data_IF_663296974719
#
_entry.id   IF_663296974719
#
_cell.length_a   1.000
_cell.length_b   1.000
_cell.length_c   1.000
_cell.angle_alpha   90.00
_cell.angle_beta   90.00
_cell.angle_gamma   90.00
#
_symmetry.space_group_name_H-M   'P 1'
#
loop_
_entity.id
_entity.type
_entity.pdbx_description
1 polymer ?
#
# COMPACT_ATOMS: atom_id res chain seq x y z
N UNK A 1 -6.71 40.00 -10.21
CA UNK A 1 -7.61 39.49 -10.82
C UNK A 1 -7.03 37.92 -11.69
N UNK A 2 -5.93 37.13 -10.67
CA UNK A 2 -4.82 36.30 -11.22
C UNK A 2 -5.01 35.50 -10.31
N UNK A 3 -5.66 35.44 -8.98
CA UNK A 3 -5.46 34.23 -7.94
C UNK A 3 -6.72 33.55 -7.66
N UNK A 4 -7.49 33.19 -8.69
CA UNK A 4 -8.38 32.41 -7.92
C UNK A 4 -9.02 31.29 -8.74
N UNK A 5 -7.55 31.24 -10.09
CA UNK A 5 -8.02 30.19 -11.09
C UNK A 5 -7.37 28.64 -10.58
N UNK A 6 -6.78 28.69 -9.72
CA UNK A 6 -5.80 27.22 -9.06
C UNK A 6 -6.88 26.25 -8.31
N UNK A 7 -8.11 26.66 -8.27
CA UNK A 7 -9.15 25.75 -7.03
C UNK A 7 -9.69 24.58 -7.75
N UNK A 8 -9.81 24.56 -8.74
CA UNK A 8 -10.73 23.30 -9.31
C UNK A 8 -10.53 22.14 -10.69
N UNK A 9 -9.43 21.53 -10.49
CA UNK A 9 -9.07 20.43 -10.32
C UNK A 9 -9.95 19.69 -9.39
N UNK A 10 -10.18 18.29 -10.23
CA UNK A 10 -10.98 17.20 -9.40
C UNK A 10 -9.87 16.71 -8.83
N UNK A 11 -9.79 16.85 -7.35
CA UNK A 11 -8.69 16.89 -6.52
C UNK A 11 -8.54 14.73 -6.17
N UNK A 12 -7.78 14.25 -6.86
CA UNK A 12 -7.77 12.32 -6.23
C UNK A 12 -7.21 12.82 -5.35
N UNK A 13 -7.22 11.48 -4.39
CA UNK A 13 -6.91 11.08 -3.37
C UNK A 13 -5.90 9.64 -3.19
N UNK A 14 -4.88 9.64 -3.38
CA UNK A 14 -4.17 8.42 -3.35
C UNK A 14 -4.00 8.05 -2.03
N UNK A 15 -4.32 6.75 -1.63
CA UNK A 15 -3.89 6.01 -0.45
C UNK A 15 -3.47 4.60 -0.56
N UNK A 16 -1.81 4.89 0.19
CA UNK A 16 -1.01 3.84 0.07
C UNK A 16 -0.81 2.88 1.47
N UNK A 17 -1.15 1.18 0.63
CA UNK A 17 -0.45 0.47 1.62
C UNK A 17 1.01 0.89 2.22
N UNK A 18 1.81 0.50 3.33
CA UNK A 18 3.17 0.70 3.76
C UNK A 18 3.87 -0.73 2.97
N UNK A 19 3.70 -1.62 3.87
CA UNK A 19 4.78 -2.99 3.97
C UNK A 19 4.70 -3.34 2.13
N UNK A 20 5.61 -3.67 1.90
CA UNK A 20 5.45 -4.60 0.14
C UNK A 20 5.01 -3.11 -0.16
N UNK A 21 4.41 -1.95 -0.57
CA UNK A 21 3.85 -0.98 -1.54
C UNK A 21 4.92 -0.33 -1.13
N UNK A 22 5.24 0.77 -0.72
CA UNK A 22 6.27 1.87 -0.42
C UNK A 22 7.30 1.21 0.45
N UNK A 23 7.80 0.16 1.62
CA UNK A 23 8.77 0.11 1.99
C UNK A 23 9.30 -1.54 1.47
N UNK A 24 10.11 -1.48 1.05
CA UNK A 24 10.81 -3.22 0.57
C UNK A 24 10.55 -3.79 2.34
N UNK A 25 10.02 -4.13 2.49
CA UNK A 25 9.60 -5.44 3.52
C UNK A 25 9.90 -7.13 3.50
N UNK A 26 9.29 -7.14 2.35
CA UNK A 26 9.72 -8.74 1.74
C UNK A 26 10.74 -9.52 2.48
N UNK A 27 12.16 -9.24 1.56
CA UNK A 27 13.21 -9.63 1.89
C UNK A 27 13.61 -9.62 3.98
N UNK A 28 13.39 -8.52 4.59
CA UNK A 28 13.48 -8.97 5.81
C UNK A 28 12.30 -9.49 6.62
N UNK A 29 11.18 -9.23 6.25
CA UNK A 29 10.37 -10.80 6.55
C UNK A 29 10.35 -11.93 6.31
N UNK A 30 11.11 -12.38 5.28
CA UNK A 30 11.42 -13.61 4.66
C UNK A 30 12.86 -14.65 6.14
N UNK A 31 13.47 -12.82 6.28
CA UNK A 31 14.40 -13.49 7.12
C UNK A 31 14.09 -13.48 8.52
N UNK A 32 12.99 -12.63 8.87
CA UNK A 32 13.15 -13.17 10.12
C UNK A 32 12.01 -14.37 10.50
N UNK A 33 11.14 -14.35 9.35
CA UNK A 33 10.64 -15.96 9.63
C UNK A 33 11.68 -16.76 9.87
N UNK A 34 12.74 -17.29 8.28
CA UNK A 34 13.77 -18.24 8.39
C UNK A 34 14.49 -18.34 10.13
N UNK A 35 14.79 -17.15 10.49
CA UNK A 35 15.63 -16.90 11.98
C UNK A 35 14.43 -17.16 13.10
N UNK A 36 13.16 -17.47 12.76
CA UNK A 36 12.22 -18.30 14.19
C UNK A 36 12.07 -19.84 13.78
N UNK A 37 12.57 -20.12 12.62
CA UNK A 37 12.19 -21.37 12.15
C UNK A 37 12.39 -22.41 13.08
N UNK A 38 13.50 -22.69 13.54
CA UNK A 38 14.14 -23.38 14.60
C UNK A 38 13.80 -22.99 15.98
N UNK A 39 13.59 -22.71 16.23
CA UNK A 39 12.84 -22.07 17.84
C UNK A 39 11.37 -22.85 17.58
N UNK A 40 10.69 -22.26 16.79
CA UNK A 40 9.19 -22.71 16.93
C UNK A 40 9.18 -24.28 15.69
N UNK A 41 10.45 -24.42 15.24
CA UNK A 41 10.33 -26.07 14.57
C UNK A 41 8.86 -26.24 13.49
N UNK A 42 9.46 -25.54 12.23
CA UNK A 42 8.48 -24.89 11.00
C UNK A 42 9.79 -24.89 10.14
N UNK A 43 9.27 -25.22 8.63
CA UNK A 43 10.22 -25.22 7.73
C UNK A 43 10.36 -23.42 7.10
N UNK A 44 11.93 -23.79 6.88
CA UNK A 44 12.66 -22.52 6.43
C UNK A 44 12.04 -21.86 4.48
N UNK A 45 11.94 -21.16 4.76
CA UNK A 45 11.76 -20.64 3.09
C UNK A 45 13.08 -20.75 2.42
N UNK A 46 13.02 -21.33 1.34
CA UNK A 46 13.68 -21.11 0.15
C UNK A 46 13.75 -20.31 -0.89
N UNK A 47 15.02 -19.92 -1.24
CA UNK A 47 14.78 -19.23 -2.88
C UNK A 47 13.84 -19.39 -3.61
N UNK A 48 13.86 -21.14 -3.95
CA UNK A 48 12.98 -21.24 -4.35
C UNK A 48 11.19 -21.41 -4.52
N UNK A 49 11.05 -21.47 -2.57
CA UNK A 49 9.99 -20.81 -2.90
C UNK A 49 9.38 -19.76 -3.05
N UNK A 50 10.01 -18.78 -2.72
CA UNK A 50 9.36 -17.47 -2.87
C UNK A 50 8.34 -17.19 -3.92
N UNK A 51 8.64 -17.51 -4.79
CA UNK A 51 7.62 -17.74 -6.20
C UNK A 51 6.27 -18.42 -5.89
N UNK A 52 6.56 -19.09 -5.11
CA UNK A 52 5.26 -20.11 -4.79
C UNK A 52 4.73 -19.37 -3.70
N UNK A 53 5.39 -19.03 -2.91
CA UNK A 53 4.21 -18.60 -1.42
C UNK A 53 3.66 -17.12 -2.02
N UNK A 54 4.57 -16.43 -2.54
CA UNK A 54 3.28 -15.10 -3.55
C UNK A 54 2.40 -15.85 -4.28
N UNK A 55 1.84 -16.85 -4.45
CA UNK A 55 0.71 -17.52 -4.70
C UNK A 55 -0.07 -17.80 -3.82
N UNK A 56 0.15 -18.05 -2.48
CA UNK A 56 -0.50 -18.84 -1.10
C UNK A 56 -1.27 -17.50 -0.63
N UNK A 57 -2.27 -18.08 0.27
CA UNK A 57 -2.83 -17.16 1.42
C UNK A 57 -2.26 -17.28 2.08
N UNK A 58 -2.14 -16.22 3.44
CA UNK A 58 -1.39 -16.39 4.41
C UNK A 58 -1.84 -17.87 5.22
N UNK A 59 -3.05 -18.89 5.10
CA UNK A 59 -3.17 -19.93 5.36
C UNK A 59 -2.50 -20.92 4.73
N UNK A 60 -2.61 -20.99 3.66
CA UNK A 60 -1.60 -22.28 2.65
C UNK A 60 -0.60 -21.90 2.90
N UNK A 61 0.19 -20.34 3.31
CA UNK A 61 1.90 -20.53 3.87
C UNK A 61 2.10 -20.63 5.12
N UNK A 62 0.76 -20.88 5.82
CA UNK A 62 0.96 -21.27 7.27
C UNK A 62 1.22 -23.01 7.31
N UNK A 63 0.33 -23.64 5.94
CA UNK A 63 0.11 -24.75 6.09
C UNK A 63 1.68 -25.55 5.16
N UNK A 64 1.57 -24.83 4.51
CA UNK A 64 3.43 -24.94 3.68
C UNK A 64 4.30 -25.23 4.43
N UNK A 65 4.71 -24.31 5.04
CA UNK A 65 5.72 -24.09 6.17
C UNK A 65 5.52 -25.00 7.31
N UNK A 66 4.62 -26.02 7.59
CA UNK A 66 4.76 -26.68 9.05
C UNK A 66 4.21 -25.84 10.30
N UNK A 67 3.74 -24.83 9.85
CA UNK A 67 3.89 -23.94 11.25
C UNK A 67 3.38 -24.62 12.12
N UNK A 68 3.71 -24.25 13.47
CA UNK A 68 2.26 -25.31 14.73
C UNK A 68 1.26 -23.98 15.28
N UNK A 69 -0.02 -24.58 14.57
CA UNK A 69 -1.04 -23.59 14.98
C UNK A 69 -1.36 -23.09 16.23
N UNK A 70 -0.77 -23.98 17.27
CA UNK A 70 -1.34 -23.28 18.85
C UNK A 70 -0.10 -22.26 18.77
N UNK A 71 1.01 -22.46 18.00
CA UNK A 71 2.34 -21.54 18.38
C UNK A 71 1.67 -20.04 17.58
N UNK A 72 1.24 -20.03 16.90
CA UNK A 72 0.64 -18.93 15.29
C UNK A 72 0.75 -17.68 16.38
N UNK A 73 0.08 -17.33 17.40
CA UNK A 73 -0.01 -16.26 18.38
C UNK A 73 1.18 -15.69 18.59
N UNK A 74 2.06 -16.43 19.24
CA UNK A 74 3.65 -16.28 19.77
C UNK A 74 4.32 -15.90 18.10
N UNK A 75 4.59 -16.88 17.33
CA UNK A 75 5.17 -16.37 16.12
C UNK A 75 4.68 -14.91 15.56
N UNK A 76 3.38 -14.87 15.26
CA UNK A 76 2.80 -13.77 14.71
C UNK A 76 3.52 -12.61 15.37
N UNK A 77 3.57 -12.42 17.13
CA UNK A 77 3.83 -11.31 17.97
C UNK A 77 5.15 -10.97 17.82
N UNK A 78 6.10 -12.36 17.69
CA UNK A 78 7.62 -12.51 17.17
C UNK A 78 7.93 -11.76 16.05
N UNK A 79 7.65 -11.89 14.98
CA UNK A 79 7.57 -11.13 13.52
C UNK A 79 7.39 -9.53 13.96
N UNK A 80 5.92 -9.45 14.46
CA UNK A 80 5.93 -8.01 14.33
C UNK A 80 6.96 -7.27 15.69
N UNK A 81 7.35 -7.86 16.42
CA UNK A 81 8.59 -7.52 17.21
C UNK A 81 9.44 -7.29 16.47
N UNK A 82 10.39 -8.31 15.77
CA UNK A 82 11.38 -8.10 14.66
C UNK A 82 11.08 -6.90 13.47
N UNK A 83 9.69 -7.46 13.03
CA UNK A 83 9.75 -6.03 11.76
C UNK A 83 9.71 -5.03 12.35
N UNK A 84 8.82 -4.71 13.55
CA UNK A 84 8.88 -2.69 14.27
C UNK A 84 10.44 -2.55 14.78
N UNK A 85 11.45 -3.20 14.64
CA UNK A 85 12.74 -2.89 14.82
C UNK A 85 13.51 -2.58 13.76
N UNK A 86 12.99 -3.31 12.84
CA UNK A 86 14.09 -3.41 11.14
C UNK A 86 13.55 -2.25 10.52
N UNK A 87 12.07 -1.83 9.95
CA UNK A 87 11.38 -1.08 9.63
C UNK A 87 11.96 0.32 9.46
N UNK A 88 12.45 1.00 10.75
CA UNK A 88 13.08 2.46 10.46
C UNK A 88 13.95 1.87 9.87
N UNK A 89 14.86 1.33 9.69
CA UNK A 89 16.07 0.97 8.59
C UNK A 89 16.00 0.94 7.32
N UNK A 90 15.10 0.33 6.77
CA UNK A 90 14.38 -0.10 6.05
C UNK A 90 14.84 0.90 4.04
N UNK A 91 14.98 0.44 3.24
CA UNK A 91 14.76 1.11 2.14
C UNK A 91 13.36 1.10 1.18
N UNK A 92 13.14 1.95 0.75
CA UNK A 92 11.92 2.28 0.51
C UNK A 92 12.04 1.11 -1.09
N UNK A 93 11.20 0.93 -1.88
CA UNK A 93 11.29 0.57 -3.14
C UNK A 93 11.63 1.45 -3.97
N UNK A 94 12.38 0.65 -4.93
CA UNK A 94 13.49 1.07 -5.99
C UNK A 94 12.16 2.19 -6.40
N UNK A 95 12.70 3.81 -7.06
CA UNK A 95 12.26 4.74 -7.70
C UNK A 95 10.59 5.34 -6.83
N UNK A 96 10.00 4.22 -5.92
CA UNK A 96 8.99 4.95 -5.59
C UNK A 96 8.72 6.32 -4.90
N UNK A 97 9.75 6.69 -4.14
CA UNK A 97 10.48 8.60 -3.45
C UNK A 97 10.21 9.59 -5.01
N UNK A 98 10.55 9.38 -6.30
CA UNK A 98 10.58 9.78 -7.49
C UNK A 98 9.02 9.83 -7.86
N UNK A 99 8.25 8.81 -8.07
CA UNK A 99 6.74 8.84 -7.88
C UNK A 99 6.19 9.33 -7.32
N UNK A 100 6.28 9.36 -6.12
CA UNK A 100 5.38 10.26 -4.84
C UNK A 100 5.15 11.72 -5.19
N UNK A 101 6.86 12.66 -5.24
CA UNK A 101 6.83 13.37 -5.51
C UNK A 101 5.86 14.20 -7.05
N UNK A 102 6.54 13.12 -7.86
CA UNK A 102 5.66 13.77 -9.42
C UNK A 102 4.07 13.33 -8.83
N UNK A 103 3.42 12.61 -8.25
CA UNK A 103 1.95 12.54 -7.73
C UNK A 103 1.30 13.37 -7.07
N UNK A 104 2.42 14.30 -6.32
CA UNK A 104 2.21 15.41 -5.37
C UNK A 104 2.34 16.45 -6.34
N UNK A 105 2.40 16.98 -7.41
CA UNK A 105 2.90 18.00 -8.29
C UNK A 105 1.78 17.47 -9.17
N UNK A 106 1.49 16.49 -9.36
CA UNK A 106 0.20 16.89 -10.86
C UNK A 106 -1.46 16.73 -9.21
N UNK A 107 -1.09 17.61 -8.10
CA UNK A 107 -1.69 18.00 -7.23
C UNK A 107 -2.94 16.40 -6.56
N UNK A 108 -2.65 15.61 -6.76
CA UNK A 108 -2.75 14.12 -5.41
C UNK A 108 -2.68 14.74 -4.17
N UNK A 109 -3.73 14.37 -3.22
CA UNK A 109 -3.64 14.00 -2.03
C UNK A 109 -3.04 12.32 -1.70
N UNK A 110 -1.77 12.78 -1.06
CA UNK A 110 -1.31 11.50 -0.67
C UNK A 110 -1.15 11.08 1.07
N UNK A 111 -1.80 9.40 1.18
CA UNK A 111 -1.81 8.90 2.28
C UNK A 111 -1.87 7.67 2.37
N UNK A 112 -0.98 7.28 4.14
CA UNK A 112 -1.21 5.97 4.12
C UNK A 112 -1.85 5.51 4.99
N UNK A 113 -2.29 4.33 4.79
CA UNK A 113 -3.14 3.39 5.61
C UNK A 113 -2.44 1.95 5.77
N UNK A 114 -1.65 1.78 6.90
CA UNK A 114 -0.87 0.30 7.41
C UNK A 114 -1.91 -0.01 8.61
N UNK A 115 -0.64 -1.60 8.93
CA UNK A 115 -1.28 -1.95 10.11
C UNK A 115 0.21 -2.06 10.63
N UNK A 116 0.87 -1.37 10.20
CA UNK A 116 2.46 -1.47 10.85
C UNK A 116 1.91 0.39 12.63
N UNK A 117 2.77 0.61 13.00
CA UNK A 117 2.71 1.47 14.04
C UNK A 117 3.23 2.69 13.48
N UNK A 118 2.21 3.86 13.69
CA UNK A 118 2.42 5.56 12.97
C UNK A 118 3.94 5.72 12.97
N UNK A 119 4.57 5.65 14.68
CA UNK A 119 5.78 6.32 14.84
C UNK A 119 6.58 5.27 13.94
N UNK A 120 6.78 3.88 13.71
CA UNK A 120 7.57 3.28 12.71
C UNK A 120 7.76 3.90 11.00
N UNK A 121 6.41 4.48 10.85
CA UNK A 121 5.93 5.06 9.58
C UNK A 121 6.85 6.08 9.33
N UNK A 122 6.26 6.89 10.72
CA UNK A 122 6.89 8.42 10.23
C UNK A 122 8.52 8.64 10.54
N UNK A 123 9.38 7.43 11.37
CA UNK A 123 10.53 7.37 11.57
C UNK A 123 11.60 6.89 9.95
N UNK A 124 11.01 5.92 9.44
CA UNK A 124 10.73 5.78 7.96
C UNK A 124 10.90 6.92 7.19
N UNK A 125 9.74 7.11 7.02
CA UNK A 125 9.52 8.41 6.02
C UNK A 125 10.66 10.00 5.93
N UNK A 126 10.91 9.77 7.31
CA UNK A 126 11.89 10.88 7.50
C UNK A 126 13.27 10.84 7.34
N UNK A 127 13.82 9.32 7.85
CA UNK A 127 15.02 8.69 7.26
C UNK A 127 15.06 8.66 5.50
N UNK A 128 14.02 8.47 4.94
CA UNK A 128 14.35 8.18 3.75
C UNK A 128 14.10 9.47 2.58
N UNK A 129 13.14 10.66 3.56
CA UNK A 129 13.50 12.06 2.71
C UNK A 129 12.20 11.80 2.16
N UNK A 130 10.83 11.24 2.38
CA UNK A 130 9.87 10.91 2.12
C UNK A 130 8.53 11.67 3.33
N UNK A 131 8.65 12.84 3.60
CA UNK A 131 7.94 13.42 4.60
C UNK A 131 6.94 14.03 3.76
N UNK A 132 5.80 13.50 2.40
CA UNK A 132 5.41 14.33 1.64
C UNK A 132 3.68 13.90 1.58
N UNK A 133 3.52 12.95 2.47
CA UNK A 133 2.25 12.75 3.17
C UNK A 133 1.31 13.17 4.11
N UNK A 134 -0.14 13.61 3.28
CA UNK A 134 -0.69 14.23 4.07
C UNK A 134 -0.96 14.03 5.30
N UNK A 135 -1.44 12.20 5.37
CA UNK A 135 -1.77 11.87 6.70
C UNK A 135 -1.48 10.27 6.58
N UNK A 136 -1.60 9.98 7.86
CA UNK A 136 -1.17 8.81 7.77
C UNK A 136 -2.05 7.95 9.21
N UNK A 137 -2.71 7.20 8.35
CA UNK A 137 -3.88 6.06 9.19
C UNK A 137 -2.97 4.53 9.67
N UNK A 138 -3.03 4.01 10.76
CA UNK A 138 -2.45 3.05 11.39
C UNK A 138 -4.18 2.43 11.89
N UNK A 139 -3.65 0.94 11.45
CA UNK A 139 -5.19 0.22 12.38
C UNK A 139 -4.23 -0.92 12.94
N UNK A 140 -4.65 -1.82 13.74
CA UNK A 140 -4.51 -2.59 14.05
C UNK A 140 -5.18 -4.44 13.97
N UNK A 141 -6.09 -4.06 13.27
CA UNK A 141 -6.83 -5.28 12.52
C UNK A 141 -6.68 -5.47 11.08
N UNK A 142 -6.43 -6.34 11.02
CA UNK A 142 -5.87 -7.11 9.67
C UNK A 142 -7.27 -7.07 8.81
N UNK A 143 -8.38 -6.99 8.79
CA UNK A 143 -9.15 -6.48 7.75
C UNK A 143 -10.30 -5.70 8.56
N UNK A 144 -9.43 -4.49 8.87
CA UNK A 144 -10.18 -3.04 9.05
C UNK A 144 -9.72 -2.05 8.29
N UNK A 145 -8.71 -2.13 7.61
CA UNK A 145 -8.82 -1.50 6.68
C UNK A 145 -9.69 -0.66 5.47
N UNK A 146 -10.83 -1.54 5.22
CA UNK A 146 -11.90 -0.91 4.53
C UNK A 146 -13.03 0.05 5.35
N UNK A 147 -12.69 -0.35 6.51
CA UNK A 147 -13.58 0.88 7.39
C UNK A 147 -12.78 2.35 7.73
N UNK A 148 -11.82 1.96 7.76
CA UNK A 148 -10.95 3.11 7.54
C UNK A 148 -11.06 3.95 6.59
N UNK A 149 -10.79 3.22 5.39
CA UNK A 149 -11.03 3.51 3.85
C UNK A 149 -12.42 4.49 3.54
N UNK A 150 -13.17 3.94 4.04
CA UNK A 150 -14.48 4.63 4.42
C UNK A 150 -14.66 5.72 5.00
N UNK A 151 -13.89 6.18 6.13
CA UNK A 151 -13.90 7.39 6.71
C UNK A 151 -12.99 8.40 6.03
N UNK A 152 -12.04 7.92 5.34
CA UNK A 152 -10.78 8.67 4.65
C UNK A 152 -11.82 9.43 3.50
N UNK A 153 -12.26 8.48 2.61
CA UNK A 153 -13.40 8.80 1.21
C UNK A 153 -14.71 9.68 1.95
N UNK A 154 -15.17 9.64 2.88
CA UNK A 154 -16.12 10.90 3.52
C UNK A 154 -15.12 11.77 3.83
N UNK A 155 -14.40 12.32 4.30
CA UNK A 155 -14.00 13.15 4.86
C UNK A 155 -13.23 13.60 3.25
N UNK A 156 -12.79 13.03 3.25
CA UNK A 156 -12.02 14.04 1.46
C UNK A 156 -13.27 14.57 0.57
N UNK A 157 -14.15 13.48 0.73
CA UNK A 157 -15.60 13.88 -0.32
C UNK A 157 -15.97 15.47 0.27
N UNK A 158 -15.86 15.62 1.43
CA UNK A 158 -16.57 17.28 2.18
C UNK A 158 -15.85 18.19 1.80
N UNK A 159 -14.03 18.01 1.46
CA UNK A 159 -12.97 18.86 0.80
C UNK A 159 -13.41 19.29 -0.42
N UNK A 160 -14.17 18.62 -1.47
CA UNK A 160 -14.22 18.35 -2.71
C UNK A 160 -13.19 17.05 -3.55
N UNK A 161 -12.55 16.45 -2.78
CA UNK A 161 -11.84 15.34 -3.65
C UNK A 161 -13.14 14.18 -3.94
N UNK A 162 -13.12 13.91 -5.19
CA UNK A 162 -14.06 12.93 -5.61
C UNK A 162 -13.84 11.27 -6.32
N UNK A 163 -12.66 11.40 -6.12
CA UNK A 163 -12.03 9.74 -6.52
C UNK A 163 -10.77 9.91 -5.03
N UNK A 164 -11.02 8.31 -4.77
CA UNK A 164 -10.33 7.80 -3.75
C UNK A 164 -10.08 6.63 -4.28
N UNK A 165 -8.41 6.36 -4.65
CA UNK A 165 -7.62 5.24 -4.64
C UNK A 165 -6.97 4.39 -3.42
N UNK A 166 -6.89 3.00 -3.54
CA UNK A 166 -6.32 2.38 -2.63
C UNK A 166 -5.16 1.88 -3.22
N UNK A 167 -4.12 1.93 -3.10
CA UNK A 167 -3.06 1.14 -4.00
C UNK A 167 -2.05 0.48 -2.53
N UNK A 168 -2.08 -1.16 -2.84
CA UNK A 168 -1.61 -2.42 -2.36
C UNK A 168 -1.37 -3.56 -2.90
N UNK A 169 -0.29 -4.14 -2.20
CA UNK A 169 0.39 -5.47 -2.62
C UNK A 169 -0.04 -6.44 -2.33
N UNK A 170 -1.31 -6.61 -1.85
CA UNK A 170 -2.15 -7.75 -1.12
C UNK A 170 -3.34 -7.75 -1.94
N UNK A 171 -3.96 -9.14 -2.36
CA UNK A 171 -5.37 -9.59 -2.00
C UNK A 171 -6.36 -8.71 -1.16
N UNK A 172 -5.71 -8.69 0.32
CA UNK A 172 -6.82 -8.20 0.99
C UNK A 172 -6.75 -6.65 1.03
N UNK A 173 -6.08 -6.15 0.20
CA UNK A 173 -6.01 -4.55 0.02
C UNK A 173 -6.89 -4.20 -0.54
N UNK A 174 -7.22 -4.99 -2.51
CA UNK A 174 -8.03 -5.03 -3.68
C UNK A 174 -9.52 -5.41 -2.76
N UNK A 175 -9.91 -6.16 -1.78
CA UNK A 175 -11.10 -6.46 -1.01
C UNK A 175 -11.34 -5.02 -0.53
N UNK A 176 -10.46 -4.99 0.62
CA UNK A 176 -10.65 -3.83 1.40
C UNK A 176 -11.30 -2.19 0.93
N UNK A 177 -10.53 -1.94 -0.58
CA UNK A 177 -11.33 -0.92 -1.84
C UNK A 177 -12.55 -1.30 -1.92
N UNK A 178 -12.87 -2.84 -2.57
CA UNK A 178 -13.78 -2.92 -2.88
C UNK A 178 -14.74 -3.02 -1.94
N UNK A 179 -14.78 -3.23 -0.49
CA UNK A 179 -15.75 -2.90 0.24
C UNK A 179 -15.94 -1.78 0.68
N UNK A 180 -14.89 -0.52 0.81
CA UNK A 180 -15.36 0.68 0.96
C UNK A 180 -15.89 1.58 -0.24
N UNK A 181 -15.71 0.48 -1.37
CA UNK A 181 -16.27 1.22 -3.10
C UNK A 181 -14.88 2.50 -2.92
N UNK A 182 -13.99 2.30 -3.07
CA UNK A 182 -12.57 3.17 -3.60
C UNK A 182 -12.26 1.72 -4.40
N UNK A 183 -11.75 3.10 -5.93
CA UNK A 183 -10.87 2.53 -6.97
C UNK A 183 -9.17 1.78 -6.65
N UNK A 184 -9.34 0.85 -6.80
CA UNK A 184 -8.05 -0.45 -6.68
C UNK A 184 -6.84 -0.62 -7.65
N UNK A 185 -6.02 0.01 -7.06
CA UNK A 185 -4.57 -0.71 -7.29
C UNK A 185 -3.63 -1.20 -6.67
N UNK A 186 -3.54 -2.74 -7.52
CA UNK A 186 -2.52 -3.45 -7.19
C UNK A 186 -1.38 -3.30 -7.67
N UNK A 187 -0.24 -3.74 -6.95
CA UNK A 187 1.23 -3.42 -7.62
C UNK A 187 1.55 -4.43 -6.94
N UNK A 188 2.62 -5.45 -8.43
CA UNK A 188 2.97 -7.02 -7.56
C UNK A 188 4.40 -6.63 -7.38
N UNK A 189 5.06 -5.96 -7.30
CA UNK A 189 6.37 -5.74 -6.79
C UNK A 189 6.41 -6.50 -5.21
N UNK A 190 5.25 -6.54 -4.48
CA UNK A 190 5.14 -6.64 -2.89
C UNK A 190 4.73 -7.97 -2.70
N UNK A 191 4.04 -8.68 -2.33
CA UNK A 191 3.98 -9.96 -1.33
C UNK A 191 3.14 -10.94 -2.36
N UNK A 192 1.87 -10.14 -2.65
CA UNK A 192 1.20 -11.35 -4.03
C UNK A 192 1.62 -11.26 -5.53
N UNK A 193 1.43 -12.15 -5.82
CA UNK A 193 2.32 -12.42 -7.43
C UNK A 193 0.67 -11.61 -8.50
N UNK A 194 1.20 -11.43 -9.02
CA UNK A 194 0.43 -10.96 -10.16
C UNK A 194 -0.82 -12.12 -10.44
N UNK A 195 -0.73 -12.90 -10.98
CA UNK A 195 -1.72 -13.51 -10.95
C UNK A 195 -2.68 -14.17 -9.88
N UNK A 196 -2.38 -13.94 -9.03
CA UNK A 196 -3.05 -13.92 -7.33
C UNK A 196 -3.87 -12.31 -7.37
N UNK A 197 -3.52 -11.50 -7.72
CA UNK A 197 -4.00 -10.18 -7.62
C UNK A 197 -4.97 -10.29 -8.15
N UNK A 198 -4.58 -10.37 -9.33
CA UNK A 198 -5.88 -10.27 -11.33
C UNK A 198 -7.08 -11.06 -10.42
N UNK A 199 -7.02 -12.28 -9.90
CA UNK A 199 -8.19 -13.23 -9.62
C UNK A 199 -9.07 -11.99 -8.26
N UNK A 200 -8.09 -10.99 -7.49
CA UNK A 200 -8.77 -10.32 -6.61
C UNK A 200 -10.02 -9.05 -7.69
N UNK A 201 -9.58 -9.24 -8.92
CA UNK A 201 -10.01 -8.09 -9.94
C UNK A 201 -10.35 -6.67 -9.52
N UNK A 202 -8.92 -6.17 -9.40
CA UNK A 202 -8.58 -4.80 -9.35
C UNK A 202 -9.03 -4.01 -9.97
N UNK A 203 -9.45 -3.01 -10.34
CA UNK A 203 -9.62 -1.83 -11.02
C UNK A 203 -8.47 -1.30 -11.73
N UNK A 204 -7.12 -1.61 -11.42
CA UNK A 204 -5.73 -1.04 -12.01
C UNK A 204 -5.09 -2.37 -11.96
N UNK A 205 -4.00 -3.11 -12.35
CA UNK A 205 -2.91 -3.41 -12.13
C UNK A 205 -1.50 -2.60 -12.66
N UNK A 206 -0.37 -2.90 -11.67
CA UNK A 206 0.83 -1.94 -11.82
C UNK A 206 2.06 -2.80 -11.79
N UNK A 207 3.21 -3.33 -12.35
CA UNK A 207 4.34 -4.09 -12.14
C UNK A 207 5.35 -2.61 -11.75
N UNK A 208 5.48 -1.98 -12.09
CA UNK A 208 6.91 -0.52 -11.78
C UNK A 208 6.01 0.23 -11.27
N UNK A 209 6.91 1.03 -10.23
CA UNK A 209 6.46 2.35 -9.82
C UNK A 209 5.70 3.46 -10.85
N UNK A 210 6.97 3.52 -11.68
CA UNK A 210 6.42 4.62 -12.58
C UNK A 210 5.42 4.77 -13.48
N UNK A 211 4.66 3.34 -13.63
CA UNK A 211 3.31 2.80 -14.17
C UNK A 211 1.88 3.88 -13.30
N UNK A 212 2.35 3.97 -12.00
CA UNK A 212 1.47 4.65 -11.69
C UNK A 212 1.11 6.13 -11.65
N UNK A 213 2.53 6.72 -12.02
CA UNK A 213 3.02 8.14 -12.52
C UNK A 213 2.29 7.97 -14.11
N UNK A 214 2.06 7.51 -14.66
CA UNK A 214 1.69 7.06 -16.30
C UNK A 214 0.08 7.36 -15.85
N UNK A 215 -0.62 6.38 -15.10
CA UNK A 215 -1.86 6.39 -15.11
C UNK A 215 -2.70 7.65 -14.62
N UNK A 216 -1.81 8.08 -13.27
CA UNK A 216 -2.02 9.24 -12.47
C UNK A 216 -2.05 10.59 -13.39
N UNK A 217 -1.42 10.78 -14.04
CA UNK A 217 -1.04 11.89 -14.96
C UNK A 217 -2.04 12.17 -16.29
N UNK A 218 -2.23 11.01 -16.80
CA UNK A 218 -3.33 11.06 -17.52
C UNK A 218 -4.90 11.21 -16.91
N UNK A 219 -4.93 10.76 -15.84
CA UNK A 219 -6.04 10.96 -15.01
C UNK A 219 -5.81 12.62 -14.57
N UNK A 220 -5.28 12.99 -14.03
CA UNK A 220 -5.17 14.60 -14.01
C UNK A 220 -5.07 15.33 -14.75
N UNK A 221 -4.89 14.89 -16.26
CA UNK A 221 -5.01 15.62 -17.13
C UNK A 221 -6.55 16.09 -18.01
N UNK A 222 -7.31 14.75 -18.00
CA UNK A 222 -8.45 14.33 -18.61
C UNK A 222 -9.54 15.27 -17.44
N UNK A 223 -8.79 15.09 -16.07
CA UNK A 223 -10.02 15.53 -14.99
C UNK A 223 -9.51 17.70 -15.14
N UNK A 224 -8.35 18.29 -15.66
CA UNK A 224 -7.78 19.60 -15.81
C UNK A 224 -9.33 20.16 -17.38
N UNK A 225 -9.12 18.83 -18.63
CA UNK A 225 -9.40 19.30 -19.64
C UNK A 225 -11.22 19.70 -19.79
N UNK A 226 -11.56 18.53 -18.84
CA UNK A 226 -13.17 18.61 -18.66
C UNK A 226 -13.50 20.27 -17.93
N UNK A 227 -13.11 20.52 -16.69
CA UNK A 227 -12.99 21.38 -15.66
C UNK A 227 -12.95 22.94 -17.11
N UNK A 228 -11.78 22.55 -18.05
CA UNK A 228 -11.78 23.92 -19.14
C UNK A 228 -13.00 24.06 -19.72
N UNK A 229 -13.31 22.60 -19.99
CA UNK A 229 -14.60 22.83 -20.75
C UNK A 229 -16.21 23.47 -20.47
N UNK A 230 -16.01 23.00 -19.36
CA UNK A 230 -17.18 23.79 -18.16
C UNK A 230 -17.61 24.73 -17.57
N UNK A 231 -16.10 25.76 -17.87
CA UNK A 231 -15.73 26.76 -17.52
C UNK A 231 -15.58 27.95 -19.15
N UNK A 232 -16.00 27.07 -20.35
CA UNK A 232 -15.94 28.33 -21.36
C UNK A 232 -17.14 28.13 -22.15
N UNK A 233 -18.06 27.31 -21.82
CA UNK A 233 -19.68 27.22 -21.91
C UNK A 233 -20.74 27.99 -20.92
#
# INVERSE_FOLDING_TARGET
MYLYLTTMTSKGVLVFDFDGTIADTINPLIRIINGLADEFSFRKISSDDVHILKNKSTKEIISYLNMPILRLPLIVRRIRYEMNREIPTLNPIVDMKHVLISLKQYGYSLGILTTNSRDNVVRFLNRNGMDIFDFIRSTHHLFGKHIVLKGIKRVHAKRGFRHVFYVGDEVRDVEAGRKAKVSTVAVTWGLNSKERLLKAYPDYIVEEPEELEGIFSILAYVSRAQVRKMVKG
#
